data_IF_836502187072
#
_entry.id   IF_836502187072
#
_cell.length_a   1.000
_cell.length_b   1.000
_cell.length_c   1.000
_cell.angle_alpha   90.00
_cell.angle_beta   90.00
_cell.angle_gamma   90.00
#
_symmetry.space_group_name_H-M   'P 1'
#
loop_
_entity.id
_entity.type
_entity.pdbx_description
1 polymer ?
#
# COMPACT_ATOMS: atom_id res chain seq x y z
N UNK A 1 -38.88 59.83 28.42
CA UNK A 1 -39.30 58.52 29.15
C UNK A 1 -38.99 56.78 28.35
N UNK A 2 -39.75 57.19 27.32
CA UNK A 2 -39.95 56.46 26.02
C UNK A 2 -38.71 55.67 25.21
N UNK A 3 -37.58 56.76 25.56
CA UNK A 3 -36.15 56.53 24.41
C UNK A 3 -35.66 55.26 25.21
N UNK A 4 -35.19 55.88 26.75
CA UNK A 4 -34.33 54.60 27.87
C UNK A 4 -34.82 53.79 27.77
N UNK A 5 -36.19 53.00 28.08
CA UNK A 5 -37.01 51.97 28.20
C UNK A 5 -36.50 51.05 26.83
N UNK A 6 -36.67 51.48 25.75
CA UNK A 6 -36.30 50.76 24.18
C UNK A 6 -35.00 50.83 24.32
N UNK A 7 -33.99 51.72 24.93
CA UNK A 7 -32.64 51.19 24.60
C UNK A 7 -32.05 50.29 25.49
N UNK A 8 -32.67 50.00 26.42
CA UNK A 8 -32.41 49.15 27.90
C UNK A 8 -32.92 47.57 27.63
N UNK A 9 -33.88 47.68 26.39
CA UNK A 9 -34.52 46.48 25.98
C UNK A 9 -33.97 46.10 24.77
N UNK A 10 -33.05 46.73 23.92
CA UNK A 10 -31.91 46.69 22.90
C UNK A 10 -30.70 45.82 23.16
N UNK A 11 -30.10 46.60 24.54
CA UNK A 11 -29.03 45.82 24.86
C UNK A 11 -29.34 44.62 25.94
N UNK A 12 -30.56 44.65 26.58
CA UNK A 12 -30.81 42.75 26.92
C UNK A 12 -30.53 42.06 25.78
N UNK A 13 -31.65 42.39 24.80
CA UNK A 13 -31.45 41.07 23.83
C UNK A 13 -30.34 41.31 22.63
N UNK A 14 -29.17 42.43 22.69
CA UNK A 14 -27.77 42.56 22.13
C UNK A 14 -27.00 41.40 23.30
N UNK A 15 -27.30 41.33 24.72
CA UNK A 15 -26.59 40.23 25.37
C UNK A 15 -26.56 38.83 25.17
N UNK A 16 -28.43 38.89 25.47
CA UNK A 16 -28.87 37.25 24.90
C UNK A 16 -28.12 36.55 23.90
N UNK A 17 -27.88 37.63 22.85
CA UNK A 17 -27.36 37.22 21.42
C UNK A 17 -26.22 37.04 21.29
N UNK A 18 -25.15 37.24 22.29
CA UNK A 18 -23.89 36.96 22.44
C UNK A 18 -23.74 36.12 23.35
N UNK A 19 -24.16 36.20 24.16
CA UNK A 19 -24.25 34.58 25.05
C UNK A 19 -24.54 33.28 24.32
N UNK A 20 -25.88 33.26 24.02
CA UNK A 20 -25.94 32.11 22.87
C UNK A 20 -24.81 32.14 21.70
N UNK A 21 -24.38 32.94 20.72
CA UNK A 21 -23.32 32.96 19.83
C UNK A 21 -22.25 32.15 20.77
N UNK A 22 -21.84 32.79 21.81
CA UNK A 22 -20.60 32.47 22.61
C UNK A 22 -20.79 30.17 22.83
N UNK A 23 -22.02 30.32 22.84
CA UNK A 23 -22.06 28.70 23.53
C UNK A 23 -22.32 28.02 22.38
N UNK A 24 -22.93 28.60 21.41
CA UNK A 24 -23.08 27.69 19.99
C UNK A 24 -21.17 27.81 19.09
N UNK A 25 -20.25 28.40 19.70
CA UNK A 25 -19.12 28.92 18.78
C UNK A 25 -18.40 27.76 19.83
N UNK A 26 -18.65 27.07 20.92
CA UNK A 26 -18.16 25.99 22.26
C UNK A 26 -18.47 25.07 22.10
N UNK A 27 -19.55 24.53 21.48
CA UNK A 27 -20.42 23.47 21.05
C UNK A 27 -19.68 23.18 19.71
N UNK A 28 -19.26 23.94 18.27
CA UNK A 28 -19.38 23.89 17.57
C UNK A 28 -17.83 23.72 17.43
N UNK A 29 -16.69 24.27 18.10
CA UNK A 29 -15.67 24.01 18.37
C UNK A 29 -15.04 22.62 18.91
N UNK A 30 -16.37 22.03 19.72
CA UNK A 30 -16.00 20.88 20.44
C UNK A 30 -16.50 19.91 19.23
N UNK A 31 -17.85 20.11 19.00
CA UNK A 31 -17.82 18.94 17.93
C UNK A 31 -16.66 18.74 16.57
N UNK A 32 -16.28 19.97 16.11
CA UNK A 32 -15.40 19.87 15.29
C UNK A 32 -14.11 19.24 15.60
N UNK A 33 -13.91 19.74 16.64
CA UNK A 33 -12.59 18.92 17.28
C UNK A 33 -12.42 17.30 17.48
N UNK A 34 -13.83 17.00 17.82
CA UNK A 34 -14.04 15.51 18.08
C UNK A 34 -13.99 14.92 16.39
N UNK A 35 -14.68 15.71 15.82
CA UNK A 35 -14.91 15.07 13.96
C UNK A 35 -13.61 15.54 13.40
N UNK A 36 -12.38 15.69 13.28
CA UNK A 36 -11.32 16.18 13.50
C UNK A 36 -10.34 14.84 13.52
N UNK A 37 -10.37 14.63 15.03
CA UNK A 37 -9.64 13.71 15.64
C UNK A 37 -9.97 12.41 15.52
N UNK A 38 -11.51 11.83 15.03
CA UNK A 38 -11.89 10.60 14.93
C UNK A 38 -10.96 10.34 13.51
N UNK A 39 -11.17 11.60 12.24
CA UNK A 39 -11.20 11.24 11.28
C UNK A 39 -9.48 10.68 11.09
N UNK A 40 -8.47 11.76 11.52
CA UNK A 40 -7.44 11.08 12.08
C UNK A 40 -7.11 9.62 12.44
N UNK A 41 -8.11 9.79 13.47
CA UNK A 41 -7.21 8.14 14.34
C UNK A 41 -7.95 7.10 13.30
N UNK A 42 -8.95 7.19 12.15
CA UNK A 42 -9.60 6.35 11.62
C UNK A 42 -8.20 6.04 10.29
N UNK A 43 -8.06 7.11 9.80
CA UNK A 43 -7.06 7.58 8.88
C UNK A 43 -5.48 6.44 9.23
N UNK A 44 -5.25 6.93 10.56
CA UNK A 44 -4.12 6.38 11.01
C UNK A 44 -4.39 4.70 10.87
N UNK A 45 -5.29 4.25 12.12
CA UNK A 45 -5.48 2.85 11.83
C UNK A 45 -5.79 2.03 10.66
N UNK A 46 -6.50 2.92 9.49
CA UNK A 46 -6.67 1.99 8.54
C UNK A 46 -4.89 1.79 7.61
N UNK A 47 -3.92 2.76 8.17
CA UNK A 47 -2.46 3.19 7.40
C UNK A 47 -1.86 2.33 7.86
N UNK A 48 -2.02 1.91 9.25
CA UNK A 48 -1.07 0.80 10.27
C UNK A 48 -1.68 -0.67 9.67
N UNK A 49 -2.77 -0.94 9.75
CA UNK A 49 -3.32 -1.89 8.94
C UNK A 49 -2.79 -2.06 7.40
N UNK A 50 -2.92 -1.48 6.65
CA UNK A 50 -2.41 -1.96 5.00
C UNK A 50 -0.70 -2.18 5.39
N UNK A 51 0.02 -0.97 6.22
CA UNK A 51 0.96 -1.32 6.28
C UNK A 51 1.56 -2.52 6.67
N UNK A 52 0.55 -3.07 7.98
CA UNK A 52 1.05 -4.82 8.47
C UNK A 52 0.54 -5.59 7.68
N UNK A 53 -0.15 -5.60 6.26
CA UNK A 53 -0.50 -6.11 5.00
C UNK A 53 0.41 -6.16 4.47
N UNK A 54 1.13 -5.07 3.99
CA UNK A 54 2.13 -4.96 3.05
C UNK A 54 3.44 -5.99 3.44
N UNK A 55 3.52 -5.41 4.63
CA UNK A 55 5.08 -6.17 5.19
C UNK A 55 4.62 -7.77 5.17
N UNK A 56 3.85 -7.79 5.54
CA UNK A 56 3.19 -9.83 5.70
C UNK A 56 3.41 -10.04 3.93
N UNK A 57 2.50 -9.32 2.89
CA UNK A 57 2.60 -10.09 1.41
C UNK A 57 4.41 -9.45 1.42
N UNK A 58 5.10 -8.35 1.38
CA UNK A 58 6.76 -8.64 0.71
C UNK A 58 7.20 -9.88 1.99
N UNK A 59 7.00 -10.28 3.00
CA UNK A 59 7.61 -11.02 3.20
C UNK A 59 7.33 -13.15 2.58
N UNK A 60 5.92 -12.97 2.70
CA UNK A 60 5.86 -13.81 2.12
C UNK A 60 6.04 -14.03 0.29
N UNK A 61 6.33 -12.76 0.04
CA UNK A 61 6.79 -13.05 -1.33
C UNK A 61 8.61 -13.10 -1.54
N UNK A 62 9.13 -12.51 -0.40
CA UNK A 62 10.38 -12.95 -0.46
C UNK A 62 10.86 -14.39 -0.33
N UNK A 63 9.96 -15.26 0.68
CA UNK A 63 9.63 -16.43 0.88
C UNK A 63 9.57 -17.47 -0.28
N UNK A 64 8.47 -16.73 -1.26
CA UNK A 64 8.00 -17.51 -2.71
C UNK A 64 9.42 -17.50 -3.59
N UNK A 65 10.22 -16.44 -3.74
CA UNK A 65 11.42 -16.02 -4.18
C UNK A 65 12.56 -17.12 -3.60
N UNK A 66 12.95 -17.32 -2.41
CA UNK A 66 13.91 -17.82 -2.12
C UNK A 66 13.12 -19.74 -2.47
N UNK A 67 12.37 -20.11 -2.17
CA UNK A 67 12.23 -21.01 -2.70
C UNK A 67 11.97 -21.90 -3.67
N UNK A 68 12.06 -20.49 -4.86
CA UNK A 68 11.98 -21.15 -6.54
C UNK A 68 13.62 -20.51 -7.04
N UNK A 69 14.43 -20.08 -5.71
CA UNK A 69 15.63 -19.63 -6.46
C UNK A 69 16.14 -21.07 -5.80
N UNK A 70 15.85 -21.98 -4.70
CA UNK A 70 16.67 -23.38 -4.34
C UNK A 70 15.50 -24.40 -4.98
N UNK A 71 14.53 -23.92 -5.70
CA UNK A 71 14.12 -25.10 -6.62
C UNK A 71 15.21 -25.12 -7.77
N UNK A 72 15.54 -23.93 -8.47
CA UNK A 72 16.13 -23.36 -9.70
C UNK A 72 18.10 -23.71 -9.46
N UNK A 73 18.22 -23.85 -7.99
CA UNK A 73 19.47 -24.23 -7.72
C UNK A 73 19.77 -25.90 -7.87
N UNK A 74 18.61 -26.32 -7.63
CA UNK A 74 19.08 -28.23 -7.86
C UNK A 74 18.72 -27.91 -9.55
N UNK A 75 18.22 -27.42 -10.06
CA UNK A 75 18.79 -27.40 -11.50
C UNK A 75 20.26 -27.78 -12.24
N UNK A 76 20.58 -28.37 -11.72
CA UNK A 76 22.44 -28.30 -11.97
C UNK A 76 22.61 -29.51 -13.29
N UNK A 77 23.49 -29.11 -14.25
CA UNK A 77 24.32 -30.42 -14.53
C UNK A 77 24.31 -32.01 -14.12
N UNK A 78 24.54 -31.91 -13.38
CA UNK A 78 24.46 -33.32 -12.45
C UNK A 78 23.28 -33.24 -11.84
N UNK A 79 22.03 -32.97 -11.54
CA UNK A 79 20.93 -33.21 -11.67
C UNK A 79 20.12 -33.66 -12.75
N UNK A 80 20.56 -32.84 -13.95
CA UNK A 80 20.02 -33.30 -15.34
C UNK A 80 20.73 -34.85 -15.60
N UNK A 81 22.21 -35.00 -15.63
CA UNK A 81 22.86 -36.10 -15.65
C UNK A 81 22.23 -37.55 -14.75
N UNK A 82 21.87 -37.03 -13.30
CA UNK A 82 21.18 -38.02 -12.28
C UNK A 82 20.20 -38.12 -12.66
N UNK A 83 19.63 -37.72 -13.68
CA UNK A 83 17.91 -37.96 -14.18
C UNK A 83 17.94 -38.83 -15.56
N UNK A 84 19.50 -39.29 -16.23
CA UNK A 84 19.77 -39.90 -17.10
C UNK A 84 19.53 -38.93 -18.85
N UNK A 85 19.54 -37.63 -18.70
CA UNK A 85 19.99 -36.97 -19.53
C UNK A 85 21.48 -37.14 -19.67
N UNK A 86 22.03 -37.16 -20.82
CA UNK A 86 23.60 -37.63 -21.38
C UNK A 86 23.63 -36.66 -22.82
N UNK A 87 25.08 -35.85 -21.61
CA UNK A 87 25.99 -34.40 -21.99
C UNK A 87 26.44 -35.13 -24.35
N UNK A 88 25.25 -34.30 -25.17
CA UNK A 88 25.10 -34.75 -26.08
C UNK A 88 26.44 -33.94 -26.71
N UNK A 89 27.87 -34.71 -26.66
CA UNK A 89 29.18 -34.21 -27.32
C UNK A 89 28.72 -33.75 -28.69
N UNK A 90 29.90 -32.64 -29.57
CA UNK A 90 29.42 -32.18 -30.10
C UNK A 90 29.18 -33.30 -31.49
N UNK A 91 28.21 -32.85 -32.09
CA UNK A 91 27.60 -33.68 -33.48
C UNK A 91 29.07 -33.36 -34.43
N UNK A 92 29.80 -34.18 -34.68
CA UNK A 92 30.82 -34.28 -35.93
C UNK A 92 29.60 -34.08 -36.96
N UNK A 93 29.57 -33.25 -37.71
CA UNK A 93 28.86 -32.83 -39.07
C UNK A 93 29.79 -33.91 -40.17
N UNK A 94 29.86 -34.93 -40.57
CA UNK A 94 30.26 -34.98 -42.05
C UNK A 94 29.59 -34.49 -43.04
N UNK A 95 30.46 -33.67 -43.68
CA UNK A 95 30.15 -32.90 -44.92
C UNK A 95 30.73 -34.33 -46.09
N UNK A 96 29.86 -34.67 -46.66
CA UNK A 96 29.98 -35.24 -47.84
C UNK A 96 31.13 -35.06 -48.48
N UNK A 97 32.54 -35.19 -48.73
CA UNK A 97 33.63 -34.78 -49.35
C UNK A 97 33.00 -34.82 -51.18
N UNK A 98 33.18 -33.79 -51.69
CA UNK A 98 32.92 -33.89 -53.11
C UNK A 98 33.86 -34.84 -53.83
N UNK A 99 32.90 -36.28 -54.18
CA UNK A 99 33.27 -37.15 -55.06
C UNK A 99 33.30 -36.94 -56.69
N UNK A 100 34.02 -35.77 -57.09
CA UNK A 100 34.30 -35.33 -58.08
C UNK A 100 34.56 -36.93 -58.89
N UNK A 101 33.94 -37.08 -59.22
CA UNK A 101 34.06 -38.52 -60.19
C UNK A 101 34.95 -38.20 -62.08
N UNK A 102 36.22 -37.82 -61.64
CA UNK A 102 37.08 -37.45 -62.92
C UNK A 102 36.41 -38.95 -64.05
N UNK A 103 36.45 -37.92 -64.91
CA UNK A 103 36.25 -38.53 -66.41
C UNK A 103 36.27 -39.59 -66.60
#
# INVERSE_FOLDING_TARGET
MTKLIKNISKISKLQKVVVWSLISLIIFSGLFYLYLTTTVVIETAMMNKNLAELKSLTKSYQQTEEMYFDEISKLTLDYALALGFEEQSERKFVSRGNVFAKR
#
